data_IF_475922246790
#
_entry.id   IF_475922246790
#
_cell.length_a   1.000
_cell.length_b   1.000
_cell.length_c   1.000
_cell.angle_alpha   90.00
_cell.angle_beta   90.00
_cell.angle_gamma   90.00
#
_symmetry.space_group_name_H-M   'P 1'
#
loop_
_entity.id
_entity.type
_entity.pdbx_description
1 polymer ?
#
# COMPACT_ATOMS: atom_id res chain seq x y z
N UNK A 1 13.26 8.11 33.33
CA UNK A 1 13.00 7.21 32.00
C UNK A 1 13.28 8.61 31.10
N UNK A 2 14.64 8.16 30.10
CA UNK A 2 15.25 9.34 29.25
C UNK A 2 13.61 9.44 27.94
N UNK A 3 13.45 11.05 28.06
CA UNK A 3 12.68 11.24 26.72
C UNK A 3 12.99 10.44 25.07
N UNK A 4 14.01 10.15 25.28
CA UNK A 4 14.27 9.71 23.89
C UNK A 4 14.26 8.41 23.33
N UNK A 5 13.97 7.96 24.41
CA UNK A 5 13.89 6.25 24.64
C UNK A 5 12.14 6.67 24.42
N UNK A 6 11.22 7.11 25.66
CA UNK A 6 9.75 7.39 25.17
C UNK A 6 9.71 7.33 24.31
N UNK A 7 9.58 8.63 23.63
CA UNK A 7 9.15 8.77 22.51
C UNK A 7 9.41 7.93 21.01
N UNK A 8 10.65 6.88 21.08
CA UNK A 8 11.01 5.31 20.45
C UNK A 8 9.81 4.72 20.49
N UNK A 9 9.53 4.39 22.29
CA UNK A 9 8.20 3.47 22.28
C UNK A 9 7.26 4.25 21.39
N UNK A 10 7.00 5.45 21.57
CA UNK A 10 5.64 5.68 21.35
C UNK A 10 5.69 5.48 19.85
N UNK A 11 6.58 5.70 18.92
CA UNK A 11 6.71 5.93 17.62
C UNK A 11 6.63 4.62 17.22
N UNK A 12 6.99 3.69 18.07
CA UNK A 12 6.83 1.92 17.68
C UNK A 12 5.35 2.18 18.06
N UNK A 13 4.51 1.95 18.48
CA UNK A 13 3.12 1.97 18.84
C UNK A 13 2.31 2.38 17.76
N UNK A 14 2.78 3.70 17.62
CA UNK A 14 2.45 4.73 16.57
C UNK A 14 2.77 3.47 15.12
N UNK A 15 3.36 3.67 14.66
CA UNK A 15 4.21 2.54 13.44
C UNK A 15 3.50 1.36 13.19
N UNK A 16 3.11 0.43 14.56
CA UNK A 16 2.16 -0.51 14.39
C UNK A 16 0.83 -0.31 14.16
N UNK A 17 0.31 0.93 14.72
CA UNK A 17 -0.86 1.20 14.49
C UNK A 17 -1.29 1.62 13.00
N UNK A 18 -0.21 2.16 12.64
CA UNK A 18 -0.04 3.14 11.24
C UNK A 18 -0.51 1.39 10.60
N UNK A 19 0.37 0.66 10.63
CA UNK A 19 0.24 -0.60 9.59
C UNK A 19 -0.70 -1.88 9.82
N UNK A 20 -1.32 -1.77 11.20
CA UNK A 20 -3.11 -2.71 11.35
C UNK A 20 -3.77 -1.47 10.26
N UNK A 21 -3.89 -0.11 10.50
CA UNK A 21 -4.61 0.73 9.59
C UNK A 21 -4.55 0.49 8.23
N UNK A 22 -3.50 0.10 7.86
CA UNK A 22 -2.71 -0.13 6.50
C UNK A 22 -3.31 -1.29 5.93
N UNK A 23 -3.27 -2.56 7.04
CA UNK A 23 -3.78 -3.98 6.29
C UNK A 23 -5.59 -3.61 6.70
N UNK A 24 -6.40 -3.29 7.35
CA UNK A 24 -7.89 -3.15 7.24
C UNK A 24 -7.77 -2.36 6.45
N UNK A 25 -7.47 -1.09 5.90
CA UNK A 25 -7.72 0.19 4.82
C UNK A 25 -7.36 -0.44 3.37
N UNK A 26 -5.99 -1.14 3.45
CA UNK A 26 -5.87 -1.97 1.59
C UNK A 26 -6.06 -3.45 1.60
N UNK A 27 -6.84 -4.13 2.53
CA UNK A 27 -7.26 -5.22 2.37
C UNK A 27 -7.99 -5.56 1.18
N UNK A 28 -9.16 -4.64 0.71
CA UNK A 28 -9.82 -4.08 -0.06
C UNK A 28 -9.01 -4.31 -1.48
N UNK A 29 -8.14 -4.08 -1.33
CA UNK A 29 -6.96 -3.96 -2.65
C UNK A 29 -6.97 -5.70 -3.23
N UNK A 30 -6.20 -6.68 -2.10
CA UNK A 30 -5.88 -8.33 -2.19
C UNK A 30 -7.03 -9.07 -2.51
N UNK A 31 -8.13 -8.77 -1.97
CA UNK A 31 -9.55 -9.80 -2.25
C UNK A 31 -10.74 -9.02 -2.85
N UNK A 32 -10.72 -7.65 -3.56
CA UNK A 32 -12.10 -7.18 -3.80
C UNK A 32 -12.98 -8.09 -5.19
N UNK A 33 -11.80 -7.95 -6.44
CA UNK A 33 -11.70 -8.82 -7.24
C UNK A 33 -12.66 -10.63 -6.74
N UNK A 34 -12.19 -11.45 -6.28
CA UNK A 34 -12.48 -12.42 -5.05
C UNK A 34 -13.61 -12.18 -4.50
N UNK A 35 -13.98 -11.40 -3.80
CA UNK A 35 -15.44 -11.34 -3.37
C UNK A 35 -16.35 -10.69 -4.05
N UNK A 36 -16.47 -9.90 -5.04
CA UNK A 36 -17.32 -9.01 -5.84
C UNK A 36 -17.24 -10.66 -6.77
N UNK A 37 -16.81 -11.49 -7.74
CA UNK A 37 -16.59 -12.73 -8.64
C UNK A 37 -17.58 -13.99 -7.43
N UNK A 38 -17.41 -13.62 -6.03
CA UNK A 38 -17.95 -14.61 -5.50
C UNK A 38 -17.11 -16.00 -5.38
N UNK A 39 -15.68 -15.89 -5.83
CA UNK A 39 -14.67 -16.73 -5.68
C UNK A 39 -14.52 -17.52 -4.45
N UNK A 40 -14.66 -16.21 -3.40
CA UNK A 40 -14.35 -16.76 -2.03
C UNK A 40 -15.72 -15.73 -1.46
N UNK A 41 -16.13 -16.40 -0.06
CA UNK A 41 -17.03 -16.07 0.82
C UNK A 41 -16.31 -14.68 1.38
N UNK A 42 -16.63 -13.60 1.82
CA UNK A 42 -15.79 -12.57 2.64
C UNK A 42 -15.23 -12.82 4.02
N UNK A 43 -15.54 -14.10 4.97
CA UNK A 43 -14.92 -14.24 5.99
C UNK A 43 -13.38 -15.27 5.25
N UNK A 44 -13.78 -16.40 4.37
CA UNK A 44 -12.78 -17.02 3.86
C UNK A 44 -11.76 -16.08 3.01
N UNK A 45 -12.38 -14.93 2.49
CA UNK A 45 -11.50 -14.05 1.61
C UNK A 45 -10.40 -13.28 2.41
N UNK A 46 -10.97 -12.84 3.78
CA UNK A 46 -10.07 -12.15 4.73
C UNK A 46 -8.86 -12.94 5.67
N UNK A 47 -9.67 -14.12 6.18
CA UNK A 47 -8.77 -14.82 6.40
C UNK A 47 -7.55 -15.48 5.76
N UNK A 48 -7.47 -15.40 4.13
CA UNK A 48 -6.76 -16.38 3.55
C UNK A 48 -5.49 -14.78 3.42
N UNK A 49 -6.60 -13.66 3.01
CA UNK A 49 -5.50 -12.38 3.05
C UNK A 49 -4.89 -12.14 4.19
N UNK A 50 -5.07 -12.32 5.52
CA UNK A 50 -4.56 -12.16 6.49
C UNK A 50 -2.97 -12.79 6.78
N UNK A 51 -3.64 -14.33 6.84
CA UNK A 51 -2.37 -15.30 6.73
C UNK A 51 -1.33 -15.10 5.79
N UNK A 52 -1.66 -14.41 4.31
CA UNK A 52 -0.65 -14.35 3.22
C UNK A 52 0.19 -12.92 2.91
N UNK A 53 -0.92 -12.23 3.78
CA UNK A 53 -0.18 -10.56 3.91
C UNK A 53 0.77 -10.60 5.41
N UNK A 54 0.52 -11.76 6.09
CA UNK A 54 1.35 -12.07 7.16
C UNK A 54 2.59 -12.42 6.92
N UNK A 55 2.84 -13.81 6.02
CA UNK A 55 3.91 -14.62 5.02
C UNK A 55 4.54 -13.53 4.30
N UNK A 56 3.89 -12.63 3.11
CA UNK A 56 4.48 -11.92 2.39
C UNK A 56 5.26 -11.07 3.02
N UNK A 57 4.66 -10.32 4.25
CA UNK A 57 5.49 -9.21 5.20
C UNK A 57 6.85 -9.52 6.10
N UNK A 58 6.68 -11.32 5.93
CA UNK A 58 7.69 -12.32 6.61
C UNK A 58 9.07 -12.13 5.95
N UNK A 59 9.01 -11.96 4.38
CA UNK A 59 10.13 -12.66 3.40
C UNK A 59 10.71 -11.90 2.60
N UNK A 60 10.24 -10.27 2.87
CA UNK A 60 11.85 -9.43 2.24
C UNK A 60 11.71 -8.12 3.16
N UNK A 61 12.77 -7.58 3.11
CA UNK A 61 13.45 -6.22 3.71
C UNK A 61 13.31 -4.89 2.83
N UNK A 62 13.75 -5.46 1.55
CA UNK A 62 14.12 -4.46 0.84
C UNK A 62 13.59 -3.13 0.91
N UNK A 63 12.55 -3.12 0.63
CA UNK A 63 11.47 -1.49 0.52
C UNK A 63 11.47 -0.92 2.15
N UNK A 64 11.86 -1.32 2.79
CA UNK A 64 11.98 -0.86 3.87
C UNK A 64 13.41 -0.08 4.44
N UNK A 65 14.19 -0.59 3.91
CA UNK A 65 15.66 -0.15 3.86
C UNK A 65 15.55 0.94 3.05
N UNK A 66 14.92 1.30 1.74
CA UNK A 66 14.89 2.42 0.83
C UNK A 66 14.05 3.18 1.59
N UNK A 67 12.81 2.84 2.10
CA UNK A 67 12.28 4.06 3.01
C UNK A 67 12.80 4.48 4.56
N UNK A 68 14.13 4.14 4.50
CA UNK A 68 14.72 4.32 5.98
C UNK A 68 15.76 5.13 5.89
N UNK A 69 16.22 5.17 4.33
CA UNK A 69 17.78 6.05 3.90
C UNK A 69 17.66 6.60 2.25
N UNK A 70 16.28 6.79 1.75
CA UNK A 70 16.10 6.88 0.39
C UNK A 70 15.33 8.54 0.80
N UNK A 71 14.82 8.86 1.44
CA UNK A 71 13.79 9.93 1.54
C UNK A 71 14.46 10.97 2.01
N UNK A 72 15.00 10.46 3.78
CA UNK A 72 15.89 11.66 4.57
C UNK A 72 17.54 10.77 4.75
N UNK A 73 18.36 11.57 5.93
CA UNK A 73 19.30 10.89 6.56
C UNK A 73 18.90 10.68 7.89
N UNK A 74 18.09 9.15 8.51
CA UNK A 74 17.83 9.46 9.42
C UNK A 74 18.89 9.62 10.63
N UNK A 75 20.12 9.50 10.54
CA UNK A 75 21.41 10.02 11.45
C UNK A 75 21.88 11.59 11.05
N UNK A 76 20.85 12.08 10.33
CA UNK A 76 21.36 13.71 10.50
C UNK A 76 20.14 14.18 10.65
N UNK A 77 18.75 13.93 11.00
CA UNK A 77 18.07 14.42 11.45
C UNK A 77 17.81 14.88 13.39
N UNK A 78 18.14 16.25 13.40
CA UNK A 78 18.39 16.89 14.72
C UNK A 78 17.64 16.45 15.49
N UNK A 79 16.14 16.33 15.15
CA UNK A 79 15.04 15.84 15.37
C UNK A 79 14.07 14.61 15.26
N UNK A 80 14.87 13.81 14.81
CA UNK A 80 14.24 12.77 14.11
C UNK A 80 13.07 12.12 14.56
N UNK A 81 13.27 11.95 16.21
CA UNK A 81 11.84 11.24 16.83
C UNK A 81 10.79 11.84 16.24
N UNK A 82 10.58 13.72 16.67
CA UNK A 82 9.84 14.32 16.47
C UNK A 82 8.89 14.22 15.02
N UNK A 83 9.83 14.23 13.81
CA UNK A 83 9.97 14.31 12.70
C UNK A 83 8.94 13.40 12.41
N UNK A 84 9.40 11.78 13.07
CA UNK A 84 8.94 10.34 12.47
C UNK A 84 7.49 10.22 12.97
N UNK A 85 7.38 10.61 14.11
CA UNK A 85 6.40 11.04 15.26
C UNK A 85 5.31 11.60 14.12
N UNK A 86 5.67 12.76 13.93
CA UNK A 86 4.40 13.90 13.16
C UNK A 86 3.94 13.27 11.67
N UNK A 87 4.96 12.36 10.99
CA UNK A 87 4.90 11.70 9.80
C UNK A 87 3.75 10.95 9.69
N UNK A 88 4.02 10.01 11.34
CA UNK A 88 3.37 8.47 11.60
C UNK A 88 1.44 9.27 11.67
N UNK A 89 1.46 10.43 12.55
CA UNK A 89 -0.06 11.04 13.06
C UNK A 89 -0.42 11.23 11.88
N UNK A 90 -0.31 12.56 10.98
CA UNK A 90 -0.42 12.17 9.45
C UNK A 90 -1.14 11.41 8.79
N UNK A 91 0.16 10.53 8.66
CA UNK A 91 -0.39 9.46 7.90
C UNK A 91 -1.21 8.67 8.19
N UNK A 92 -1.42 8.41 9.68
CA UNK A 92 -3.20 7.67 10.19
C UNK A 92 -4.02 8.37 10.06
N UNK A 93 -3.79 9.31 10.06
CA UNK A 93 -5.05 10.69 10.21
C UNK A 93 -5.47 10.87 8.16
N UNK A 94 -4.37 10.64 7.70
CA UNK A 94 -4.96 10.58 5.69
C UNK A 94 -5.55 9.13 6.09
N UNK A 95 -4.93 8.14 6.19
CA UNK A 95 -5.46 6.98 6.03
C UNK A 95 -6.75 6.36 7.05
N UNK A 96 -7.23 7.29 8.27
CA UNK A 96 -8.79 6.76 8.51
C UNK A 96 -9.43 7.78 8.13
N UNK A 97 -9.54 8.88 7.78
CA UNK A 97 -10.14 9.77 6.99
C UNK A 97 -10.53 9.01 5.63
N UNK A 98 -9.61 8.97 4.79
CA UNK A 98 -10.27 8.00 3.49
C UNK A 98 -11.39 6.75 3.31
N UNK A 99 -10.26 6.02 4.59
CA UNK A 99 -11.24 5.07 4.90
C UNK A 99 -13.09 5.43 5.26
N UNK A 100 -12.47 6.09 6.16
CA UNK A 100 -14.42 6.59 6.60
C UNK A 100 -14.71 7.12 5.84
N UNK A 101 -14.57 7.49 4.61
CA UNK A 101 -15.43 8.14 3.16
C UNK A 101 -15.47 6.80 2.64
N UNK A 102 -14.87 5.61 2.61
CA UNK A 102 -14.60 4.50 1.27
C UNK A 102 -13.69 4.85 0.12
N UNK A 103 -13.11 5.96 0.08
CA UNK A 103 -12.08 6.88 -0.77
C UNK A 103 -10.84 5.41 -1.02
N UNK A 104 -10.53 5.01 -1.96
CA UNK A 104 -9.53 4.25 -2.22
C UNK A 104 -8.19 5.22 -2.66
N UNK A 105 -7.73 5.48 -1.35
CA UNK A 105 -6.52 6.44 -1.53
C UNK A 105 -5.07 5.02 -1.37
N UNK A 106 -4.05 5.97 -1.45
CA UNK A 106 -2.66 5.22 -1.37
C UNK A 106 -1.81 5.60 0.32
N UNK A 107 -1.80 4.62 0.77
CA UNK A 107 -1.09 4.45 2.55
C UNK A 107 0.53 4.55 2.01
N UNK A 108 1.01 4.59 0.96
CA UNK A 108 2.03 4.33 0.51
C UNK A 108 2.20 6.34 0.00
N UNK A 109 1.51 6.91 -0.72
CA UNK A 109 1.35 8.23 -0.46
C UNK A 109 1.41 9.38 0.63
N UNK A 110 0.22 8.85 1.72
CA UNK A 110 0.17 9.32 2.53
C UNK A 110 1.43 9.17 3.20
N UNK A 111 2.36 8.03 3.69
CA UNK A 111 3.02 7.72 4.75
C UNK A 111 4.47 9.06 3.85
N UNK A 112 4.41 8.54 2.94
CA UNK A 112 5.64 8.93 2.02
C UNK A 112 5.67 10.62 1.86
N UNK A 113 4.70 11.19 1.54
CA UNK A 113 3.95 12.49 1.63
C UNK A 113 4.68 13.31 3.09
N UNK A 114 3.61 12.39 4.22
CA UNK A 114 4.22 12.89 5.41
C UNK A 114 5.20 13.16 5.70
N UNK A 115 6.54 11.76 5.69
CA UNK A 115 7.21 12.16 5.84
C UNK A 115 8.58 13.15 5.35
N UNK A 116 8.38 13.67 3.72
CA UNK A 116 8.93 14.49 3.27
C UNK A 116 8.42 15.89 3.91
N UNK A 117 6.96 15.93 4.02
CA UNK A 117 6.55 17.17 4.86
C UNK A 117 7.24 17.95 5.83
N UNK A 118 6.98 16.50 6.81
CA UNK A 118 7.91 16.99 8.20
C UNK A 118 9.14 17.22 8.14
N UNK A 119 9.62 16.58 7.01
CA UNK A 119 11.19 16.86 7.12
C UNK A 119 11.44 18.00 6.70
N UNK A 120 10.65 18.61 5.50
CA UNK A 120 10.85 19.78 5.39
C UNK A 120 10.72 20.95 6.05
N UNK A 121 9.75 20.79 6.99
CA UNK A 121 9.41 21.57 8.17
C UNK A 121 10.27 21.63 9.22
N UNK A 122 11.05 20.53 9.77
CA UNK A 122 11.96 20.48 10.42
C UNK A 122 13.50 21.12 9.68
N UNK A 123 13.34 20.80 8.52
CA UNK A 123 15.26 21.07 8.28
C UNK A 123 15.40 21.80 6.64
N UNK A 124 14.11 22.45 6.16
CA UNK A 124 14.19 22.38 5.21
C UNK A 124 14.51 21.52 3.94
N UNK A 125 14.13 22.51 2.74
CA UNK A 125 14.32 21.48 1.41
C UNK A 125 15.51 20.87 1.35
N UNK A 126 16.53 21.46 2.12
CA UNK A 126 18.14 20.45 1.94
C UNK A 126 17.89 19.20 2.36
N UNK A 127 17.12 19.08 3.49
CA UNK A 127 17.71 17.61 3.92
C UNK A 127 16.91 16.48 2.99
N UNK A 128 16.21 16.62 2.27
CA UNK A 128 15.32 16.29 1.38
C UNK A 128 16.72 15.06 -0.01
N UNK A 129 16.78 13.60 0.55
CA UNK A 129 17.58 12.99 -0.28
C UNK A 129 16.96 13.18 -1.98
N UNK A 130 17.12 13.75 -2.51
CA UNK A 130 15.97 14.20 -4.06
C UNK A 130 16.38 13.24 -4.62
N UNK A 131 17.29 12.72 -5.37
CA UNK A 131 17.90 11.16 -6.06
C UNK A 131 16.84 9.88 -5.47
N UNK A 132 16.89 9.42 -4.03
CA UNK A 132 16.11 8.52 -3.22
C UNK A 132 14.44 9.07 -3.71
N UNK A 133 13.76 10.00 -3.22
CA UNK A 133 12.74 10.42 -3.22
C UNK A 133 12.24 10.50 -4.69
N UNK A 134 12.81 11.16 -5.87
CA UNK A 134 12.63 11.23 -6.90
C UNK A 134 12.48 9.53 -7.60
N UNK A 135 13.26 8.73 -7.26
CA UNK A 135 13.17 7.39 -7.70
C UNK A 135 12.02 6.56 -6.98
N UNK A 136 11.71 6.85 -5.99
CA UNK A 136 10.28 6.69 -5.18
C UNK A 136 9.12 7.34 -5.64
N UNK A 137 9.00 8.44 -5.65
CA UNK A 137 8.12 8.78 -6.84
C UNK A 137 7.91 8.45 -8.11
N UNK A 138 8.97 8.53 -9.19
CA UNK A 138 8.75 8.01 -10.52
C UNK A 138 8.26 6.50 -9.89
N UNK A 139 8.48 5.57 -8.84
CA UNK A 139 8.10 4.45 -8.99
C UNK A 139 6.31 4.44 -8.55
N UNK A 140 5.78 5.25 -8.23
CA UNK A 140 4.44 5.38 -7.40
C UNK A 140 3.86 6.21 -8.86
N UNK A 141 4.14 6.62 -9.48
CA UNK A 141 3.49 7.18 -11.14
C UNK A 141 3.71 6.07 -11.96
N UNK A 142 4.33 5.31 -12.28
CA UNK A 142 4.68 4.61 -13.20
C UNK A 142 4.33 3.55 -13.35
N UNK A 143 4.40 3.02 -11.61
CA UNK A 143 3.53 1.50 -11.01
C UNK A 143 1.77 1.58 -11.65
N UNK A 144 0.93 2.45 -11.61
CA UNK A 144 -0.03 2.32 -12.50
C UNK A 144 -0.54 2.57 -13.63
N UNK A 145 0.25 2.92 -14.27
CA UNK A 145 0.58 3.24 -15.68
C UNK A 145 0.76 1.64 -15.90
N UNK A 146 1.87 0.98 -15.85
CA UNK A 146 2.35 -0.37 -16.16
C UNK A 146 1.14 -1.41 -15.86
N UNK A 147 0.76 -1.05 -14.60
CA UNK A 147 -0.42 -1.84 -14.22
C UNK A 147 -1.79 -1.82 -15.33
N UNK A 148 -1.78 -0.84 -15.66
CA UNK A 148 -3.41 -0.25 -16.22
C UNK A 148 -3.05 -1.39 -17.87
N UNK A 149 -1.61 -0.92 -18.21
CA UNK A 149 -0.91 -1.38 -19.56
C UNK A 149 -0.82 -3.09 -20.02
N UNK A 150 -0.45 -3.32 -18.68
CA UNK A 150 -0.35 -5.42 -18.94
C UNK A 150 -1.65 -5.31 -18.47
N UNK A 151 -2.62 -5.24 -17.47
CA UNK A 151 -3.67 -5.70 -17.48
C UNK A 151 -4.77 -5.33 -18.56
N UNK A 152 -4.45 -5.14 -19.44
CA UNK A 152 -5.24 -4.51 -20.57
C UNK A 152 -4.78 -6.05 -21.65
N UNK A 153 -3.22 -5.80 -21.83
CA UNK A 153 -2.13 -6.95 -22.58
C UNK A 153 -2.98 -8.63 -21.69
N UNK A 154 -2.44 -8.76 -20.83
CA UNK A 154 -2.93 -9.85 -20.20
C UNK A 154 -4.64 -10.13 -20.31
N UNK A 155 -5.34 -9.57 -20.25
CA UNK A 155 -6.60 -9.41 -20.61
C UNK A 155 -7.20 -9.84 -21.95
N UNK A 156 -6.59 -8.87 -22.68
CA UNK A 156 -6.48 -9.23 -24.39
C UNK A 156 -5.97 -10.63 -24.45
N UNK A 157 -5.31 -11.19 -24.18
CA UNK A 157 -4.67 -12.54 -24.39
C UNK A 157 -5.60 -13.27 -23.68
N UNK A 158 -6.18 -13.66 -22.69
CA UNK A 158 -7.11 -14.18 -22.23
C UNK A 158 -8.22 -14.32 -22.74
N UNK A 159 -8.96 -13.27 -23.54
CA UNK A 159 -10.00 -12.76 -24.66
C UNK A 159 -9.23 -13.68 -25.36
N UNK A 160 -8.79 -13.61 -26.37
CA UNK A 160 -8.09 -14.35 -27.58
C UNK A 160 -8.36 -16.20 -27.28
N UNK A 161 -7.84 -16.24 -26.23
CA UNK A 161 -7.38 -18.17 -25.91
C UNK A 161 -8.91 -18.54 -25.69
N UNK A 162 -9.92 -17.85 -24.63
CA UNK A 162 -10.70 -18.00 -24.44
C UNK A 162 -12.39 -17.71 -25.27
N UNK A 163 -11.96 -17.03 -26.41
CA UNK A 163 -12.79 -16.76 -27.65
C UNK A 163 -14.20 -17.81 -27.68
N UNK A 164 -13.21 -18.51 -28.08
CA UNK A 164 -14.49 -20.03 -28.56
C UNK A 164 -15.28 -21.06 -27.35
N UNK A 165 -14.75 -20.48 -26.12
CA UNK A 165 -14.67 -21.33 -25.07
C UNK A 165 -16.41 -21.63 -24.52
N UNK A 166 -17.46 -22.29 -23.50
CA UNK A 166 -18.18 -22.13 -23.01
C UNK A 166 -17.70 -21.20 -21.54
N UNK A 167 -18.57 -19.98 -22.19
CA UNK A 167 -18.31 -18.97 -21.22
C UNK A 167 -18.65 -19.40 -19.76
N UNK A 168 -19.63 -20.24 -19.02
CA UNK A 168 -20.48 -21.08 -17.96
C UNK A 168 -19.29 -21.90 -17.50
N UNK A 169 -18.45 -22.53 -18.14
CA UNK A 169 -17.66 -23.74 -17.56
C UNK A 169 -16.34 -22.92 -17.76
N UNK A 170 -16.20 -21.94 -18.64
CA UNK A 170 -14.67 -20.76 -18.55
C UNK A 170 -14.96 -20.03 -16.93
N UNK A 171 -15.98 -19.04 -16.76
CA UNK A 171 -16.03 -18.49 -15.56
C UNK A 171 -16.50 -19.62 -14.08
N UNK A 172 -16.69 -21.05 -14.14
CA UNK A 172 -16.45 -22.19 -13.11
C UNK A 172 -15.12 -22.27 -12.54
N UNK A 173 -14.29 -22.77 -14.10
CA UNK A 173 -12.82 -22.48 -13.83
C UNK A 173 -12.33 -21.45 -13.37
N UNK A 174 -12.63 -20.77 -13.83
CA UNK A 174 -11.88 -19.58 -13.56
C UNK A 174 -12.32 -18.77 -11.79
N UNK A 175 -13.15 -18.94 -11.27
CA UNK A 175 -13.18 -18.89 -10.02
C UNK A 175 -12.72 -19.89 -9.18
N UNK A 176 -12.35 -20.52 -9.84
CA UNK A 176 -11.24 -22.20 -8.71
C UNK A 176 -9.88 -21.19 -8.89
N UNK A 177 -9.30 -20.88 -10.12
CA UNK A 177 -8.49 -19.87 -10.35
C UNK A 177 -8.03 -18.88 -9.46
N UNK A 178 -9.34 -18.25 -9.50
CA UNK A 178 -9.19 -17.03 -8.79
C UNK A 178 -9.17 -16.71 -7.01
N UNK A 179 -8.97 -18.26 -6.48
CA UNK A 179 -8.97 -18.48 -4.88
C UNK A 179 -7.13 -18.30 -5.22
N UNK A 180 -6.33 -18.98 -5.66
CA UNK A 180 -4.99 -18.94 -6.27
C UNK A 180 -4.16 -17.19 -5.94
N UNK A 181 -4.89 -17.20 -7.10
CA UNK A 181 -4.36 -15.35 -7.88
C UNK A 181 -5.02 -14.25 -7.00
N UNK A 182 -6.03 -14.74 -6.09
CA UNK A 182 -6.17 -13.78 -4.90
C UNK A 182 -5.13 -13.92 -3.64
N UNK A 183 -4.70 -15.50 -3.24
CA UNK A 183 -3.49 -15.32 -2.60
C UNK A 183 -2.44 -15.11 -2.68
N UNK A 184 -2.08 -15.08 -3.58
CA UNK A 184 -0.99 -14.82 -4.54
C UNK A 184 -0.41 -13.13 -4.41
N UNK A 185 -1.75 -12.56 -4.61
CA UNK A 185 -2.23 -11.31 -4.56
C UNK A 185 -1.85 -10.42 -3.28
N UNK A 186 -2.45 -11.58 -2.22
CA UNK A 186 -2.36 -10.92 -0.67
C UNK A 186 -1.09 -11.27 -0.49
N UNK A 187 -0.18 -12.53 -0.83
CA UNK A 187 0.93 -12.54 -0.25
C UNK A 187 1.70 -11.28 -1.11
N UNK A 188 2.14 -10.75 -2.49
CA UNK A 188 2.44 -9.83 -2.98
C UNK A 188 2.42 -8.86 -2.03
N UNK A 189 1.03 -8.46 -1.80
CA UNK A 189 0.51 -6.53 -1.33
C UNK A 189 1.50 -6.99 0.29
N UNK A 190 1.66 -8.13 0.91
CA UNK A 190 1.89 -8.12 2.48
C UNK A 190 3.93 -7.69 1.90
N UNK A 191 4.18 -8.41 0.59
CA UNK A 191 5.56 -8.19 0.67
C UNK A 191 6.31 -6.69 0.27
N UNK A 192 5.26 -5.76 0.11
CA UNK A 192 5.63 -4.63 0.02
C UNK A 192 4.81 -3.26 1.17
N UNK A 193 3.47 -3.21 1.68
CA UNK A 193 3.08 -2.43 2.48
C UNK A 193 3.02 -2.81 3.98
N UNK A 194 3.81 -4.22 4.31
CA UNK A 194 4.16 -4.15 5.73
C UNK A 194 5.75 -3.06 5.53
N UNK A 195 6.09 -3.33 4.76
CA UNK A 195 8.05 -2.39 5.33
C UNK A 195 8.19 -1.16 5.14
N UNK A 196 6.69 -0.58 4.74
CA UNK A 196 6.60 0.71 5.24
C UNK A 196 6.87 1.06 6.68
N UNK A 197 5.78 0.29 7.68
CA UNK A 197 6.10 0.87 8.98
C UNK A 197 7.34 -0.03 9.33
N UNK A 198 8.40 -1.49 9.01
CA UNK A 198 9.52 -1.50 9.03
C UNK A 198 10.61 -0.25 8.85
N UNK A 199 10.43 0.34 7.89
CA UNK A 199 11.66 1.02 7.40
C UNK A 199 11.21 2.47 8.80
N UNK A 200 10.00 3.01 8.92
CA UNK A 200 9.73 3.98 10.16
C UNK A 200 10.48 3.64 10.98
N UNK A 201 10.12 2.44 12.02
CA UNK A 201 10.49 2.08 13.28
C UNK A 201 11.68 1.39 12.92
N UNK A 202 13.12 1.28 12.36
CA UNK A 202 14.33 1.12 11.95
C UNK A 202 14.98 2.56 12.12
N UNK A 203 13.75 3.73 11.40
CA UNK A 203 14.36 4.91 11.41
C UNK A 203 14.54 5.87 13.18
N UNK A 204 13.31 5.32 13.41
CA UNK A 204 13.19 5.92 14.68
C UNK A 204 14.03 5.09 15.73
N UNK A 205 14.47 3.70 15.50
CA UNK A 205 15.57 3.09 16.35
C UNK A 205 17.08 3.59 16.25
N UNK A 206 17.27 4.07 14.95
CA UNK A 206 18.70 4.72 14.27
C UNK A 206 18.40 6.80 15.21
N UNK A 207 17.14 7.29 15.56
CA UNK A 207 17.31 8.35 15.63
C UNK A 207 17.34 8.35 16.99
N UNK A 208 16.93 7.62 17.83
CA UNK A 208 17.02 7.16 19.34
C UNK A 208 17.90 6.35 19.88
N UNK A 209 19.55 5.87 18.82
CA UNK A 209 20.62 5.57 19.35
C UNK A 209 20.34 4.14 19.72
N UNK A 210 19.32 3.28 19.65
CA UNK A 210 18.89 2.15 19.78
C UNK A 210 19.06 1.13 18.78
N UNK A 211 19.98 1.55 17.34
CA UNK A 211 20.12 0.63 16.19
C UNK A 211 21.01 1.65 15.45
N UNK A 212 22.53 1.04 15.06
CA UNK A 212 23.69 1.59 14.50
C UNK A 212 23.20 1.08 12.77
N UNK A 213 22.25 0.15 12.10
CA UNK A 213 22.41 -0.11 10.81
C UNK A 213 21.17 0.41 10.56
N UNK A 214 20.45 0.50 8.67
CA UNK A 214 19.83 0.65 7.95
C UNK A 214 19.00 -1.15 7.96
N UNK A 215 19.51 -2.02 8.46
CA UNK A 215 19.02 -3.56 8.37
C UNK A 215 18.07 -3.52 9.54
N UNK A 216 16.84 -4.05 8.84
CA UNK A 216 15.38 -4.75 9.64
C UNK A 216 15.60 -5.55 10.73
N UNK A 217 15.35 -4.77 12.30
CA UNK A 217 15.66 -6.28 13.04
C UNK A 217 14.63 -7.13 12.54
N UNK A 218 14.96 -8.26 13.36
CA UNK A 218 13.40 -9.60 13.17
C UNK A 218 12.63 -9.29 14.04
N UNK A 219 12.63 -8.65 15.03
CA UNK A 219 11.43 -8.18 15.91
C UNK A 219 10.87 -7.43 14.99
N UNK A 220 10.76 -6.30 14.95
CA UNK A 220 10.38 -5.22 13.77
C UNK A 220 10.03 -6.22 12.99
N UNK A 221 10.34 -6.94 11.78
CA UNK A 221 9.27 -7.60 10.50
C UNK A 221 8.56 -8.46 11.01
N UNK A 222 8.63 -9.01 12.36
CA UNK A 222 7.60 -10.19 13.12
C UNK A 222 6.53 -8.63 13.58
N UNK A 223 6.79 -7.86 14.21
CA UNK A 223 5.61 -6.95 14.86
C UNK A 223 4.61 -5.94 13.41
N UNK A 224 5.60 -5.90 12.52
CA UNK A 224 4.91 -5.02 11.37
C UNK A 224 4.02 -6.39 10.58
N UNK A 225 4.22 -7.85 10.52
CA UNK A 225 3.43 -8.87 9.68
C UNK A 225 2.68 -8.94 10.33
N UNK A 226 2.51 -9.11 11.61
CA UNK A 226 1.47 -9.10 12.82
C UNK A 226 0.29 -8.50 12.77
N UNK A 227 1.10 -6.77 12.84
CA UNK A 227 0.07 -6.09 12.90
C UNK A 227 -0.59 -6.14 11.31
N UNK A 228 -0.08 -5.98 10.36
CA UNK A 228 -0.42 -6.06 9.11
C UNK A 228 -1.46 -7.46 8.81
N UNK A 229 -1.10 -8.33 9.65
CA UNK A 229 -2.03 -9.74 9.04
C UNK A 229 -3.55 -9.50 10.45
N UNK A 230 -2.96 -8.99 11.35
CA UNK A 230 -4.41 -8.59 12.75
C UNK A 230 -5.63 -7.50 11.67
N UNK A 231 -4.67 -6.33 11.35
CA UNK A 231 -5.44 -5.27 10.75
C UNK A 231 -6.00 -5.87 9.40
N UNK A 232 -5.80 -6.90 8.32
CA UNK A 232 -6.36 -7.57 7.50
C UNK A 232 -7.64 -7.98 7.96
N UNK A 233 -7.24 -8.60 9.00
CA UNK A 233 -8.49 -9.43 9.72
C UNK A 233 -10.01 -8.55 9.93
N UNK A 234 -9.67 -7.59 10.19
CA UNK A 234 -10.51 -6.67 10.86
C UNK A 234 -11.80 -6.01 8.97
N UNK A 235 -10.70 -6.37 8.10
CA UNK A 235 -11.38 -5.75 6.73
C UNK A 235 -12.48 -4.33 5.90
N UNK A 236 -11.42 -3.98 5.14
CA UNK A 236 -12.19 -2.98 4.95
C UNK A 236 -13.42 -2.52 3.78
N UNK A 237 -14.54 -2.78 4.43
CA UNK A 237 -15.71 -3.65 3.33
C UNK A 237 -16.04 -2.19 2.76
N UNK A 238 -15.98 -0.67 3.11
CA UNK A 238 -16.11 0.43 2.16
C UNK A 238 -15.59 0.25 1.14
N UNK A 239 -14.11 0.10 1.22
CA UNK A 239 -13.08 0.53 -0.07
C UNK A 239 -13.50 -1.02 -0.95
N UNK A 240 -13.42 -2.08 -0.15
CA UNK A 240 -14.30 -3.53 -1.60
C UNK A 240 -14.88 -3.12 -2.23
N UNK A 241 -16.41 -2.61 -1.12
CA UNK A 241 -17.69 -2.31 -2.26
C UNK A 241 -17.21 -1.42 -3.38
N UNK A 242 -16.17 -0.56 -3.24
CA UNK A 242 -15.53 0.28 -4.10
C UNK A 242 -14.71 0.16 -5.28
N UNK A 243 -13.77 -0.69 -4.94
CA UNK A 243 -12.97 -1.27 -6.34
C UNK A 243 -13.68 -2.79 -6.77
N UNK A 244 -13.96 -3.35 -5.45
CA UNK A 244 -14.90 -4.75 -6.08
C UNK A 244 -15.82 -4.49 -7.29
N UNK A 245 -16.95 -3.47 -7.23
CA UNK A 245 -18.09 -2.84 -7.68
C UNK A 245 -18.08 -1.73 -8.62
N UNK A 246 -17.47 -0.50 -8.19
CA UNK A 246 -18.10 0.90 -8.75
C UNK A 246 -16.66 0.62 -9.50
N UNK A 247 -15.87 -0.15 -10.21
CA UNK A 247 -15.08 0.31 -11.08
C UNK A 247 -15.63 -0.15 -12.18
N UNK A 248 -15.91 -1.20 -12.48
CA UNK A 248 -16.55 -2.24 -13.55
C UNK A 248 -17.43 -3.15 -12.87
N UNK A 249 -18.01 -3.95 -13.86
CA UNK A 249 -18.56 -5.53 -13.43
C UNK A 249 -17.53 -6.48 -13.77
N UNK A 250 -17.25 -6.37 -12.22
CA UNK A 250 -15.80 -7.97 -12.27
C UNK A 250 -16.60 -9.24 -13.06
N UNK A 251 -16.08 -10.17 -13.32
CA UNK A 251 -16.57 -11.45 -13.77
C UNK A 251 -14.89 -12.34 -13.17
N UNK A 252 -14.88 -13.25 -13.26
CA UNK A 252 -14.19 -14.22 -12.67
C UNK A 252 -12.55 -14.40 -13.68
N UNK A 253 -12.79 -14.34 -14.78
CA UNK A 253 -11.65 -14.47 -15.44
C UNK A 253 -11.38 -12.48 -15.87
N UNK A 254 -12.17 -11.75 -15.54
CA UNK A 254 -11.46 -10.41 -15.22
C UNK A 254 -10.82 -10.24 -14.12
N UNK A 255 -11.59 -10.96 -12.96
CA UNK A 255 -10.41 -10.95 -11.46
C UNK A 255 -9.43 -11.48 -11.94
N UNK A 256 -9.39 -12.76 -12.27
CA UNK A 256 -8.41 -13.53 -12.30
C UNK A 256 -6.61 -12.59 -13.25
N UNK A 257 -7.36 -12.08 -14.41
CA UNK A 257 -6.47 -11.31 -14.75
C UNK A 257 -5.99 -9.67 -14.14
N UNK A 258 -6.85 -9.51 -13.18
CA UNK A 258 -6.68 -8.12 -12.28
C UNK A 258 -5.62 -8.49 -11.81
N UNK A 259 -5.70 -9.82 -10.66
CA UNK A 259 -5.09 -10.34 -10.05
C UNK A 259 -3.87 -10.66 -10.12
N UNK A 260 -3.46 -11.36 -11.24
CA UNK A 260 -2.17 -11.31 -11.69
C UNK A 260 -1.04 -10.55 -12.30
N UNK A 261 -2.18 -9.25 -12.86
CA UNK A 261 -1.32 -8.24 -12.97
C UNK A 261 -1.17 -7.09 -11.74
N UNK A 262 -2.01 -7.15 -10.97
CA UNK A 262 -1.01 -6.53 -9.42
C UNK A 262 -0.04 -7.11 -8.96
N UNK A 263 0.15 -8.76 -8.71
CA UNK A 263 0.68 -9.53 -7.93
C UNK A 263 2.17 -9.07 -8.82
N UNK A 264 2.01 -9.36 -9.84
CA UNK A 264 2.95 -9.03 -10.80
C UNK A 264 4.03 -7.62 -10.83
N UNK A 265 3.31 -6.59 -10.57
CA UNK A 265 3.34 -5.16 -10.67
C UNK A 265 4.14 -5.10 -8.80
N UNK A 266 3.35 -5.99 -8.42
CA UNK A 266 3.69 -5.55 -6.93
C UNK A 266 5.31 -6.04 -6.30
N UNK A 267 4.89 -7.07 -6.62
CA UNK A 267 6.34 -8.34 -6.86
C UNK A 267 7.20 -7.59 -7.37
N UNK A 268 7.51 -7.12 -8.34
CA UNK A 268 8.70 -6.67 -9.43
C UNK A 268 8.94 -5.77 -8.78
N UNK A 269 7.89 -4.93 -8.11
CA UNK A 269 8.26 -3.96 -7.50
C UNK A 269 9.44 -3.94 -6.09
N UNK A 270 9.08 -5.22 -5.08
CA UNK A 270 9.34 -5.57 -3.99
C UNK A 270 10.73 -6.00 -4.54
N UNK A 271 11.07 -6.78 -5.53
CA UNK A 271 12.74 -7.15 -5.82
C UNK A 271 13.19 -6.03 -6.35
N UNK A 272 13.07 -5.32 -6.81
CA UNK A 272 13.97 -3.53 -6.92
C UNK A 272 13.98 -3.40 -6.01
N UNK A 273 13.28 -3.39 -4.94
CA UNK A 273 13.20 -2.64 -3.39
C UNK A 273 12.49 -1.45 -3.69
N UNK A 274 11.63 -1.01 -4.80
CA UNK A 274 11.09 0.27 -4.70
C UNK A 274 9.55 -0.11 -3.93
N UNK A 275 9.23 0.82 -3.03
CA UNK A 275 8.10 1.35 -2.62
C UNK A 275 6.62 1.64 -3.87
N UNK A 276 5.70 0.73 -3.78
CA UNK A 276 4.50 0.86 -4.52
C UNK A 276 3.18 1.57 -4.26
N UNK A 277 2.20 1.65 -4.82
CA UNK A 277 1.15 2.31 -4.45
C UNK A 277 -0.07 0.82 -4.64
N UNK A 278 0.24 -0.34 -3.47
CA UNK A 278 -1.08 -1.11 -4.03
C UNK A 278 -1.76 -0.92 -4.51
N UNK A 279 -3.31 0.23 -4.05
CA UNK A 279 -4.05 0.79 -4.25
C UNK A 279 -4.44 1.19 -4.95
N UNK A 280 -3.20 1.88 -5.80
CA UNK A 280 -3.23 2.56 -7.59
C UNK A 280 -2.71 1.43 -8.31
N UNK A 281 -1.81 0.45 -7.76
CA UNK A 281 -1.48 -0.66 -8.78
C UNK A 281 -2.90 -1.67 -9.26
N UNK A 282 -3.33 -2.36 -8.18
CA UNK A 282 -4.81 -3.23 -8.54
C UNK A 282 -5.77 -2.33 -8.92
N UNK A 283 -6.26 -1.02 -8.54
CA UNK A 283 -7.31 -0.15 -9.35
C UNK A 283 -6.93 0.05 -10.75
N UNK A 284 -5.72 -0.02 -10.98
CA UNK A 284 -5.40 0.59 -12.63
C UNK A 284 -5.12 -0.70 -13.29
N UNK A 285 -5.22 -2.25 -12.53
CA UNK A 285 -5.03 -3.18 -13.22
C UNK A 285 -6.53 -3.53 -13.63
N UNK A 286 -7.92 -3.46 -13.17
CA UNK A 286 -9.40 -3.68 -12.74
C UNK A 286 -9.53 -2.73 -13.91
N UNK A 287 -8.77 -1.43 -13.84
CA UNK A 287 -9.23 -0.47 -14.57
C UNK A 287 -8.87 -0.70 -16.26
N UNK A 288 -7.80 -1.42 -17.04
CA UNK A 288 -6.83 -1.85 -17.83
C UNK A 288 -7.93 -3.03 -18.36
N UNK A 289 -8.08 -4.00 -17.64
CA UNK A 289 -8.59 -5.01 -17.76
C UNK A 289 -9.80 -5.17 -18.53
N UNK A 290 -10.73 -3.81 -17.79
CA UNK A 290 -11.74 -3.10 -18.13
C UNK A 290 -12.12 -2.70 -19.31
N UNK A 291 -11.23 -1.84 -19.73
CA UNK A 291 -10.36 -1.44 -20.96
C UNK A 291 -10.87 -2.38 -21.77
N UNK A 292 -9.88 -3.62 -21.23
CA UNK A 292 -9.92 -4.11 -22.48
C UNK A 292 -11.23 -5.30 -22.90
N UNK A 293 -12.10 -5.44 -21.60
CA UNK A 293 -13.33 -6.31 -22.03
C UNK A 293 -14.14 -5.20 -22.60
N UNK A 294 -14.13 -3.97 -22.58
CA UNK A 294 -15.39 -3.23 -22.92
C UNK A 294 -15.07 -1.67 -22.36
N UNK A 295 -14.56 -0.78 -22.89
CA UNK A 295 -14.15 0.90 -22.71
C UNK A 295 -15.29 1.20 -22.00
N UNK A 296 -16.90 0.89 -22.66
CA UNK A 296 -17.78 1.67 -21.92
C UNK A 296 -18.51 0.93 -20.99
N UNK A 297 -17.78 -0.16 -20.60
CA UNK A 297 -18.34 -0.95 -19.35
C UNK A 297 -17.48 -0.46 -17.89
N UNK A 298 -16.35 0.40 -18.50
CA UNK A 298 -15.77 0.77 -17.14
C UNK A 298 -16.21 2.36 -17.18
N UNK A 299 -16.76 2.62 -15.69
CA UNK A 299 -17.17 3.57 -14.78
C UNK A 299 -15.78 4.75 -14.52
N UNK A 300 -15.51 5.70 -15.82
CA UNK A 300 -14.70 6.24 -16.15
C UNK A 300 -14.92 7.80 -15.02
N UNK A 301 -16.16 7.74 -14.53
CA UNK A 301 -16.30 8.91 -13.76
C UNK A 301 -15.73 8.55 -12.56
N UNK A 302 -15.75 6.82 -11.83
CA UNK A 302 -15.12 6.35 -10.12
C UNK A 302 -14.11 6.83 -10.70
N UNK A 303 -13.10 6.13 -11.78
CA UNK A 303 -11.47 6.28 -11.72
C UNK A 303 -11.24 7.71 -11.99
N UNK A 304 -11.90 8.79 -12.68
CA UNK A 304 -11.44 9.89 -12.34
C UNK A 304 -11.59 10.70 -10.97
N UNK A 305 -12.33 9.79 -10.03
CA UNK A 305 -12.77 10.91 -8.72
C UNK A 305 -10.96 9.80 -7.59
N UNK A 306 -10.92 8.45 -8.53
CA UNK A 306 -9.90 7.73 -7.51
C UNK A 306 -8.41 8.82 -8.00
N UNK A 307 -8.13 8.90 -9.08
CA UNK A 307 -6.81 9.70 -9.93
C UNK A 307 -6.97 10.83 -9.15
N UNK A 308 -7.95 11.54 -8.96
CA UNK A 308 -8.10 12.85 -8.56
C UNK A 308 -7.27 13.09 -7.28
N UNK A 309 -7.90 11.90 -6.38
CA UNK A 309 -7.69 11.40 -4.54
C UNK A 309 -5.77 11.12 -4.74
N UNK A 310 -5.49 10.31 -5.45
CA UNK A 310 -4.17 9.87 -5.55
C UNK A 310 -3.22 10.97 -5.62
N UNK A 311 -3.36 12.16 -6.36
CA UNK A 311 -2.50 13.49 -6.95
C UNK A 311 -2.20 14.43 -5.68
N UNK A 312 -3.65 14.11 -4.86
CA UNK A 312 -3.77 14.90 -3.79
C UNK A 312 -3.33 14.51 -2.44
N UNK A 313 -3.34 13.44 -2.47
CA UNK A 313 -2.57 12.76 -1.20
C UNK A 313 -1.48 12.76 -0.82
N UNK A 314 -0.72 12.74 -1.60
CA UNK A 314 0.32 13.03 -1.26
C UNK A 314 0.76 14.57 -0.86
N UNK A 315 0.71 15.94 -1.61
CA UNK A 315 0.66 17.16 -1.13
C UNK A 315 -0.06 17.53 0.34
N UNK A 316 -1.39 16.59 0.50
CA UNK A 316 -2.12 16.89 1.47
C UNK A 316 -1.51 16.45 2.93
N UNK A 317 -0.76 14.99 2.67
CA UNK A 317 -0.55 14.16 3.86
C UNK A 317 1.27 14.73 3.90
N UNK A 318 1.85 15.82 2.99
CA UNK A 318 2.86 16.63 3.26
C UNK A 318 2.76 17.70 4.38
N UNK A 319 1.23 18.59 3.71
CA UNK A 319 0.98 19.62 4.21
C UNK A 319 0.23 18.94 6.23
N UNK A 320 -0.14 17.89 6.02
CA UNK A 320 -0.52 17.34 7.39
C UNK A 320 0.83 16.59 8.25
N UNK A 321 1.87 16.82 7.34
CA UNK A 321 2.94 16.56 8.26
C UNK A 321 3.81 17.11 9.12
N UNK A 322 4.02 18.34 8.27
CA UNK A 322 4.66 19.78 8.09
C UNK A 322 3.80 20.42 9.77
N UNK A 323 2.17 20.43 9.59
CA UNK A 323 1.54 21.14 10.72
C UNK A 323 1.66 20.24 11.97
N UNK A 324 1.49 18.86 11.79
CA UNK A 324 1.70 17.83 13.10
C UNK A 324 3.13 18.31 13.39
N UNK A 325 4.44 18.24 12.81
CA UNK A 325 5.55 18.44 13.30
C UNK A 325 5.58 19.97 13.97
N UNK A 326 4.96 21.04 13.26
CA UNK A 326 4.88 22.20 14.09
C UNK A 326 3.79 22.08 15.45
N UNK A 327 3.16 21.43 15.31
CA UNK A 327 2.85 21.24 16.97
C UNK A 327 3.15 20.60 18.22
N UNK A 328 4.15 19.13 17.37
CA UNK A 328 4.59 18.44 18.03
C UNK A 328 6.10 19.23 19.02
N UNK A 329 6.62 20.08 18.08
CA UNK A 329 7.61 21.05 18.34
C UNK A 329 7.77 21.89 19.37
N UNK A 330 6.29 22.09 19.71
CA UNK A 330 6.18 23.31 20.95
C UNK A 330 6.02 22.45 22.13
N UNK A 331 6.50 21.35 22.07
CA UNK A 331 6.20 20.30 23.42
C UNK A 331 7.51 19.49 23.52
N UNK A 332 8.10 19.32 22.52
CA UNK A 332 9.45 18.63 22.79
C UNK A 332 10.30 19.00 21.83
#
# INVERSE_FOLDING_TARGET
MDLLFVLTILIVIFALAFDFINGFHDTANAIATSVSTKALKPRHAIIMAAVMNFAGAMTFTGVAKTITSDIADPFKLENGSVVILAALIAGITWNLLTWYFGIPSSSSHAIIGAIAGTVIASEGFGAIKYSGFIKIIEALILSPILAFVLGYIIYSIVKVIFKNSNLAKTNKRFRRVQIATAAIQSYTHGTNDAQKAMGIITMALIAGNLHSTTDIPFWVQFACATAMGIGTSVGGWKIIKTVGGKIMKIRPVNGVSADLTGAAIIFGATVIHLPVSTTHVISSSILGVGASHRVKGVNWGTAKRMIITWVITLPISATLGAFAYFILDLFF
#
